data_IF_339346411669
#
_entry.id   IF_339346411669
#
_cell.length_a   1.000
_cell.length_b   1.000
_cell.length_c   1.000
_cell.angle_alpha   90.00
_cell.angle_beta   90.00
_cell.angle_gamma   90.00
#
_symmetry.space_group_name_H-M   'P 1'
#
loop_
_entity.id
_entity.type
_entity.pdbx_description
1 polymer ?
#
# COMPACT_ATOMS: atom_id res chain seq x y z
N UNK A 1 -34.26 -14.49 -52.32
CA UNK A 1 -33.56 -14.92 -51.26
C UNK A 1 -32.57 -13.65 -50.73
N UNK A 2 -33.55 -13.65 -49.40
CA UNK A 2 -33.03 -12.03 -48.56
C UNK A 2 -31.66 -12.51 -47.62
N UNK A 3 -30.95 -11.65 -47.92
CA UNK A 3 -30.05 -11.07 -46.26
C UNK A 3 -29.30 -10.23 -46.25
N UNK A 4 -30.02 -9.36 -45.54
CA UNK A 4 -29.83 -7.53 -45.50
C UNK A 4 -28.71 -7.94 -44.49
N UNK A 5 -27.49 -7.38 -44.55
CA UNK A 5 -26.16 -7.40 -43.68
C UNK A 5 -26.64 -5.70 -42.74
N UNK A 6 -26.98 -6.08 -41.19
CA UNK A 6 -27.51 -5.06 -40.40
C UNK A 6 -26.49 -4.11 -40.27
N UNK A 7 -26.43 -2.72 -39.89
CA UNK A 7 -25.53 -2.05 -39.36
C UNK A 7 -24.65 -2.38 -38.35
N UNK A 8 -23.17 -2.47 -38.94
CA UNK A 8 -22.18 -2.76 -37.55
C UNK A 8 -21.35 -1.36 -37.95
N UNK A 9 -21.30 -0.53 -36.73
CA UNK A 9 -20.15 0.12 -35.97
C UNK A 9 -20.01 0.03 -35.44
N UNK A 10 -18.27 -0.68 -36.04
CA UNK A 10 -16.49 -0.62 -35.58
C UNK A 10 -17.03 0.47 -34.52
N UNK A 11 -16.88 -0.37 -32.80
CA UNK A 11 -16.92 0.61 -32.40
C UNK A 11 -15.15 1.53 -31.70
N UNK A 12 -15.27 2.24 -31.91
CA UNK A 12 -13.48 3.09 -31.52
C UNK A 12 -13.14 2.92 -30.47
N UNK A 13 -12.04 2.20 -30.14
CA UNK A 13 -11.96 1.55 -28.82
C UNK A 13 -10.61 2.96 -28.14
N UNK A 14 -11.78 3.51 -27.13
CA UNK A 14 -10.62 4.72 -26.36
C UNK A 14 -10.10 3.87 -25.21
N UNK A 15 -9.06 4.23 -24.74
CA UNK A 15 -7.89 3.65 -23.88
C UNK A 15 -7.60 5.19 -23.25
N UNK A 16 -7.10 5.01 -21.93
CA UNK A 16 -6.40 6.08 -21.31
C UNK A 16 -5.40 5.77 -20.91
N UNK A 17 -4.14 6.56 -20.94
CA UNK A 17 -2.40 6.31 -20.89
C UNK A 17 -2.45 6.97 -19.38
N UNK A 18 -2.07 6.19 -18.18
CA UNK A 18 -1.43 7.69 -17.41
C UNK A 18 -0.27 7.27 -16.93
N UNK A 19 0.75 8.14 -16.14
CA UNK A 19 2.20 7.96 -16.07
C UNK A 19 2.64 9.14 -14.76
N UNK A 20 3.24 8.14 -13.55
CA UNK A 20 3.92 9.01 -12.60
C UNK A 20 5.13 9.35 -12.54
N UNK A 21 5.91 9.15 -13.95
CA UNK A 21 7.28 9.43 -14.18
C UNK A 21 8.13 7.99 -14.12
N UNK A 22 8.29 7.23 -12.85
CA UNK A 22 8.27 5.75 -12.89
C UNK A 22 7.52 4.82 -13.80
N UNK A 23 6.12 5.04 -13.71
CA UNK A 23 5.42 3.65 -13.76
C UNK A 23 4.47 3.73 -15.23
N UNK A 24 4.02 3.23 -15.82
CA UNK A 24 2.92 3.91 -17.08
C UNK A 24 1.89 2.44 -16.94
N UNK A 25 0.68 2.83 -17.27
CA UNK A 25 -0.39 2.15 -16.81
C UNK A 25 -1.56 2.31 -18.44
N UNK A 26 -2.28 1.12 -19.07
CA UNK A 26 -3.10 1.67 -19.55
C UNK A 26 -4.71 0.84 -19.30
N UNK A 27 -5.68 1.75 -19.03
CA UNK A 27 -6.86 1.33 -18.73
C UNK A 27 -8.09 1.51 -19.24
N UNK A 28 -9.68 0.63 -19.20
CA UNK A 28 -10.35 1.31 -20.04
C UNK A 28 -10.72 2.49 -20.13
N UNK A 29 -10.85 2.96 -18.78
CA UNK A 29 -11.08 4.55 -18.11
C UNK A 29 -10.29 5.01 -17.19
N UNK A 30 -10.54 6.56 -16.69
CA UNK A 30 -9.56 7.19 -15.65
C UNK A 30 -9.43 6.37 -14.65
N UNK A 31 -10.72 5.86 -13.85
CA UNK A 31 -10.54 5.07 -12.94
C UNK A 31 -9.68 3.68 -12.74
N UNK A 32 -9.64 2.95 -13.46
CA UNK A 32 -9.26 1.74 -14.05
C UNK A 32 -7.58 1.86 -13.83
N UNK A 33 -7.32 2.63 -15.18
CA UNK A 33 -5.49 2.95 -15.14
C UNK A 33 -5.33 3.59 -13.73
N UNK A 34 -5.85 5.01 -13.06
CA UNK A 34 -5.72 5.70 -11.56
C UNK A 34 -5.44 4.37 -10.89
N UNK A 35 -6.34 3.28 -10.57
CA UNK A 35 -6.41 1.83 -9.63
C UNK A 35 -5.24 1.23 -9.90
N UNK A 36 -5.19 1.06 -11.12
CA UNK A 36 -3.81 -0.03 -11.94
C UNK A 36 -2.78 1.06 -11.15
N UNK A 37 -2.13 1.79 -11.72
CA UNK A 37 -1.14 2.99 -11.17
C UNK A 37 -0.39 2.88 -9.78
N UNK A 38 -1.28 2.81 -8.66
CA UNK A 38 -1.49 2.78 -6.94
C UNK A 38 -1.58 1.37 -6.72
N UNK A 39 -2.40 0.43 -7.16
CA UNK A 39 -2.32 -0.83 -6.94
C UNK A 39 -0.86 -1.53 -7.39
N UNK A 40 0.00 -1.13 -8.04
CA UNK A 40 0.86 -1.25 -7.92
C UNK A 40 2.28 -1.09 -7.44
N UNK A 41 1.57 0.47 -6.55
CA UNK A 41 2.50 0.64 -5.31
C UNK A 41 2.55 -0.04 -4.01
N UNK A 42 1.31 -0.49 -4.44
CA UNK A 42 0.67 -1.25 -2.91
C UNK A 42 1.06 -2.81 -3.24
N UNK A 43 1.40 -3.30 -4.49
CA UNK A 43 1.20 -4.65 -4.81
C UNK A 43 2.73 -5.45 -5.32
N UNK A 44 3.38 -5.11 -4.38
CA UNK A 44 4.74 -5.87 -4.72
C UNK A 44 5.85 -5.61 -3.12
N UNK A 45 5.01 -5.99 -2.07
CA UNK A 45 5.76 -6.97 -1.08
C UNK A 45 4.92 -8.14 -0.74
N UNK A 46 5.11 -9.38 -1.71
CA UNK A 46 5.07 -10.53 -1.27
C UNK A 46 5.55 -10.95 0.44
N UNK A 47 4.64 -10.24 1.45
CA UNK A 47 5.23 -10.73 2.42
C UNK A 47 4.52 -12.38 2.18
N UNK A 48 5.31 -13.23 2.31
CA UNK A 48 5.45 -14.43 2.60
C UNK A 48 5.19 -14.44 4.38
N UNK A 49 3.27 -14.78 4.19
CA UNK A 49 2.91 -14.95 5.62
C UNK A 49 3.75 -16.36 6.25
N UNK A 50 4.89 -16.69 6.63
CA UNK A 50 4.35 -17.48 7.98
C UNK A 50 3.10 -17.21 8.46
N UNK A 51 2.53 -18.07 8.92
CA UNK A 51 1.00 -18.33 9.52
C UNK A 51 1.02 -18.10 10.82
N UNK A 52 1.96 -17.22 11.50
CA UNK A 52 1.12 -16.40 12.70
C UNK A 52 0.92 -14.94 12.90
N UNK A 53 -0.89 -14.76 12.93
CA UNK A 53 -1.22 -13.46 13.20
C UNK A 53 -0.44 -12.81 14.32
N UNK A 54 0.49 -11.72 14.24
CA UNK A 54 1.50 -11.21 15.02
C UNK A 54 0.71 -10.87 15.98
N UNK A 55 1.04 -11.54 17.40
CA UNK A 55 0.44 -11.81 18.48
C UNK A 55 0.41 -10.78 19.64
N UNK A 56 -0.53 -10.01 20.20
CA UNK A 56 -0.12 -8.93 20.79
C UNK A 56 1.01 -8.77 21.56
N UNK A 57 1.88 -9.84 21.76
CA UNK A 57 2.84 -10.08 22.43
C UNK A 57 3.79 -9.56 21.50
N UNK A 58 3.92 -9.86 20.00
CA UNK A 58 4.81 -9.29 18.89
C UNK A 58 5.27 -7.77 19.01
N UNK A 59 3.78 -7.10 19.11
CA UNK A 59 3.05 -6.07 18.60
C UNK A 59 3.95 -5.06 19.76
N UNK A 60 3.85 -5.78 21.02
CA UNK A 60 4.51 -4.95 22.75
C UNK A 60 6.26 -5.02 21.78
N UNK A 61 6.69 -5.77 21.60
CA UNK A 61 8.37 -6.28 21.19
C UNK A 61 8.37 -5.21 20.37
N UNK A 62 7.96 -5.01 19.46
CA UNK A 62 7.76 -4.21 18.04
C UNK A 62 7.79 -2.76 18.56
N UNK A 63 7.08 -2.10 19.08
CA UNK A 63 7.22 -1.05 19.50
C UNK A 63 7.91 -0.58 20.69
N UNK A 64 8.79 -1.20 21.64
CA UNK A 64 9.64 -1.25 22.41
C UNK A 64 10.49 -0.96 21.88
N UNK A 65 11.29 -1.97 20.71
CA UNK A 65 11.99 -1.60 19.82
C UNK A 65 12.48 -0.52 19.03
N UNK A 66 11.16 -0.02 18.25
CA UNK A 66 10.97 1.46 18.11
C UNK A 66 11.10 2.55 18.50
N UNK A 67 10.79 2.39 19.88
CA UNK A 67 11.10 3.34 21.13
C UNK A 67 12.57 3.25 21.20
N UNK A 68 13.27 2.55 21.58
CA UNK A 68 14.99 2.24 21.50
C UNK A 68 15.61 2.44 20.77
N UNK A 69 15.20 2.22 19.07
CA UNK A 69 16.13 3.34 18.33
C UNK A 69 15.62 4.32 18.26
N UNK A 70 14.34 5.01 18.72
CA UNK A 70 14.09 6.57 18.58
C UNK A 70 14.91 7.38 19.15
N UNK A 71 14.96 6.52 20.75
CA UNK A 71 15.62 6.95 21.75
C UNK A 71 17.74 7.18 21.55
N UNK A 72 17.90 6.19 20.70
CA UNK A 72 19.58 5.68 20.34
C UNK A 72 19.60 7.18 19.41
N UNK A 73 18.84 7.53 18.15
CA UNK A 73 19.01 8.51 17.24
C UNK A 73 18.98 9.77 17.49
N UNK A 74 18.06 9.65 19.17
CA UNK A 74 17.52 11.19 19.64
C UNK A 74 19.52 11.65 20.46
N UNK A 75 20.15 10.43 20.91
CA UNK A 75 21.30 10.86 21.60
C UNK A 75 21.99 10.61 20.62
N UNK A 76 21.99 10.30 19.09
CA UNK A 76 22.70 10.71 17.72
C UNK A 76 23.10 11.65 17.51
N UNK A 77 22.07 12.51 17.78
CA UNK A 77 21.42 13.99 17.15
C UNK A 77 20.51 14.03 15.72
N UNK A 78 20.34 12.36 15.75
CA UNK A 78 19.63 12.21 14.22
C UNK A 78 17.98 12.49 13.95
N UNK A 79 17.61 13.21 14.11
CA UNK A 79 16.17 13.73 14.23
C UNK A 79 15.51 13.39 13.50
N UNK A 80 16.14 13.30 11.92
CA UNK A 80 15.24 12.46 10.56
C UNK A 80 14.82 11.14 11.32
N UNK A 81 16.11 10.66 11.38
CA UNK A 81 15.82 8.89 11.41
C UNK A 81 14.87 8.90 13.19
N UNK A 82 15.09 9.68 13.82
CA UNK A 82 13.73 10.01 15.03
C UNK A 82 12.73 9.98 15.15
N UNK A 83 12.21 11.00 14.13
CA UNK A 83 11.13 11.23 13.25
C UNK A 83 10.22 10.16 12.76
N UNK A 84 11.20 9.49 11.88
CA UNK A 84 10.91 7.52 11.50
C UNK A 84 10.75 7.27 12.00
N UNK A 85 11.22 6.72 13.08
CA UNK A 85 11.14 5.78 14.23
C UNK A 85 9.96 6.04 14.89
N UNK A 86 9.37 7.22 15.40
CA UNK A 86 8.63 7.61 16.19
C UNK A 86 7.17 7.59 15.29
N UNK A 87 7.44 7.77 13.90
CA UNK A 87 5.73 7.36 12.58
C UNK A 87 5.55 5.53 13.10
N UNK A 88 6.92 5.31 12.97
CA UNK A 88 6.87 3.46 13.30
C UNK A 88 6.03 2.94 14.50
N UNK A 89 6.58 3.63 15.46
CA UNK A 89 6.19 3.67 16.98
C UNK A 89 4.91 3.76 17.48
N UNK A 90 3.69 4.63 16.70
CA UNK A 90 2.49 5.19 16.79
C UNK A 90 1.49 4.46 15.66
N UNK A 91 2.06 3.60 14.82
CA UNK A 91 1.58 3.27 14.31
C UNK A 91 1.71 1.75 14.45
N UNK A 92 2.27 1.28 15.62
CA UNK A 92 2.70 -0.20 16.20
C UNK A 92 1.38 -0.37 17.03
N UNK A 93 1.76 1.16 18.13
CA UNK A 93 0.33 1.21 18.93
C UNK A 93 -0.72 1.30 18.68
N UNK A 94 -0.88 1.86 17.50
CA UNK A 94 -2.54 2.07 16.78
C UNK A 94 -2.67 0.62 16.59
N UNK A 95 -2.21 -0.19 16.10
CA UNK A 95 -2.14 -1.81 15.78
C UNK A 95 -2.44 -2.24 16.68
N UNK A 96 -1.63 -2.27 18.41
CA UNK A 96 -1.54 -2.85 19.48
C UNK A 96 -3.10 -2.68 19.91
N UNK A 97 -3.77 -0.90 19.80
CA UNK A 97 -4.97 -0.83 20.43
C UNK A 97 -5.90 -1.65 20.06
N UNK A 98 -6.13 -1.69 18.33
CA UNK A 98 -7.47 -2.62 17.50
C UNK A 98 -7.34 -3.90 18.32
N UNK A 99 -5.65 -4.38 18.16
CA UNK A 99 -5.90 -5.76 18.84
C UNK A 99 -6.38 -6.25 20.35
N UNK A 100 -6.34 -5.24 20.97
CA UNK A 100 -6.54 -5.10 22.47
C UNK A 100 -8.10 -4.85 22.54
N UNK A 101 -9.06 -3.94 21.82
CA UNK A 101 -9.74 -4.06 21.78
C UNK A 101 -11.02 -4.67 20.93
N UNK A 102 -10.40 -5.77 19.97
CA UNK A 102 -10.84 -6.88 19.67
C UNK A 102 -10.43 -8.30 20.27
N UNK A 103 -9.85 -8.30 21.71
CA UNK A 103 -10.17 -9.55 22.53
C UNK A 103 -11.01 -8.89 23.32
#
# INVERSE_FOLDING_TARGET
LYLRAETGEIPELKRVILSNGSDVVIGNTLEDALGKLFARTFGEREIVITGEEKTLKDLIKEAAGYYESAQEFSREGNWSKYGEELQKLEQTLKLLQEASERE
#
